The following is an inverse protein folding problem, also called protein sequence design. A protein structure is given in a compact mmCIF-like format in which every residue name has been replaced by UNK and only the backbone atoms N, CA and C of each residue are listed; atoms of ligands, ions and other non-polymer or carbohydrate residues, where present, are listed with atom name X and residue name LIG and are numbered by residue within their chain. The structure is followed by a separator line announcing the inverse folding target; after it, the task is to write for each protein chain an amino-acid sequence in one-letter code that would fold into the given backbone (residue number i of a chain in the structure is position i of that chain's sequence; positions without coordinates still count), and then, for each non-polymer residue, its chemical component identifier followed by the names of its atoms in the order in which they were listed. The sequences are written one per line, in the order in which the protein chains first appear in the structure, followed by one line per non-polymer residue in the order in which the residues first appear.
data_IF_659613142756
#
_entry.id   IF_659613142756
#
_cell.length_a   1.000
_cell.length_b   1.000
_cell.length_c   1.000
_cell.angle_alpha   90.00
_cell.angle_beta   90.00
_cell.angle_gamma   90.00
#
_symmetry.space_group_name_H-M   'P 1'
#
loop_
_entity.id
_entity.type
_entity.pdbx_description
1 polymer ?
#
# COMPACT_ATOMS: atom_id res chain seq x y z
N UNK A 1 -33.25 19.30 10.62
CA UNK A 1 -32.10 20.09 10.74
C UNK A 1 -31.82 20.24 12.24
N UNK A 2 -32.02 20.77 13.66
CA UNK A 2 -31.58 21.01 14.79
C UNK A 2 -30.53 19.32 14.99
N UNK A 3 -31.05 17.63 14.66
CA UNK A 3 -30.23 16.52 14.88
C UNK A 3 -28.57 16.78 13.65
N UNK A 4 -29.00 17.53 12.92
CA UNK A 4 -27.74 17.74 11.56
C UNK A 4 -27.04 18.71 12.80
N UNK A 5 -27.74 19.56 12.78
CA UNK A 5 -26.85 20.97 13.33
C UNK A 5 -25.78 20.54 14.95
N UNK A 6 -26.28 19.54 15.66
CA UNK A 6 -25.80 19.02 16.78
C UNK A 6 -24.98 17.86 17.04
N UNK A 7 -24.70 16.98 15.46
CA UNK A 7 -23.52 16.15 15.13
C UNK A 7 -22.42 16.55 14.67
N UNK A 8 -22.51 18.25 14.18
CA UNK A 8 -20.94 18.82 13.78
C UNK A 8 -20.28 19.49 14.52
N UNK A 9 -21.16 20.01 15.68
CA UNK A 9 -20.02 20.80 16.85
C UNK A 9 -18.63 19.49 17.26
N UNK A 10 -19.02 18.14 17.59
CA UNK A 10 -17.94 17.51 18.13
C UNK A 10 -16.81 17.88 17.09
N UNK A 11 -17.01 17.29 16.12
CA UNK A 11 -15.51 17.14 15.13
C UNK A 11 -14.99 18.75 15.15
N UNK A 12 -15.77 19.65 14.69
CA UNK A 12 -15.13 20.83 14.70
C UNK A 12 -14.38 21.49 16.06
N UNK A 13 -14.49 21.29 17.29
CA UNK A 13 -14.17 21.25 18.19
C UNK A 13 -12.89 20.35 18.22
N UNK A 14 -12.69 19.25 18.19
CA UNK A 14 -11.73 18.63 18.12
C UNK A 14 -10.54 19.16 16.89
N UNK A 15 -11.35 19.89 15.93
CA UNK A 15 -10.40 20.48 14.62
C UNK A 15 -9.75 21.48 15.68
N UNK A 16 -10.11 22.48 16.43
CA UNK A 16 -10.33 23.46 17.09
C UNK A 16 -8.81 23.28 17.94
N UNK A 17 -9.02 22.22 18.67
CA UNK A 17 -8.36 21.86 19.72
C UNK A 17 -7.24 21.10 19.26
N UNK A 18 -6.95 20.41 18.23
CA UNK A 18 -5.70 19.89 17.73
C UNK A 18 -5.16 21.23 16.51
N UNK A 19 -5.95 22.51 15.93
CA UNK A 19 -4.60 23.67 16.07
C UNK A 19 -4.40 24.08 17.12
N UNK A 20 -5.28 24.04 18.28
CA UNK A 20 -4.21 25.09 19.28
C UNK A 20 -3.57 24.38 19.46
N UNK A 21 -3.30 22.92 19.55
CA UNK A 21 -2.48 21.91 20.35
C UNK A 21 -1.10 22.40 19.21
N UNK A 22 -1.41 22.18 17.79
CA UNK A 22 -0.34 22.61 17.14
C UNK A 22 0.71 23.98 17.09
N UNK A 23 -0.30 24.57 17.48
CA UNK A 23 0.16 26.26 17.57
C UNK A 23 1.10 26.52 19.31
N UNK A 24 0.59 25.68 20.09
CA UNK A 24 1.09 26.05 21.39
C UNK A 24 2.34 25.04 21.31
N UNK A 25 2.48 24.00 20.79
CA UNK A 25 3.44 22.97 20.98
C UNK A 25 5.12 23.05 20.68
N UNK A 26 5.42 24.46 19.71
CA UNK A 26 6.52 24.52 19.90
C UNK A 26 7.12 25.44 21.62
N UNK A 27 6.09 25.97 22.00
CA UNK A 27 5.88 26.96 22.84
C UNK A 27 5.84 26.36 24.31
N UNK A 28 5.85 24.53 24.56
CA UNK A 28 5.64 24.05 25.59
C UNK A 28 6.73 22.77 25.47
N UNK A 29 7.52 22.96 26.01
CA UNK A 29 8.63 22.30 26.48
C UNK A 29 8.66 21.91 27.86
N UNK A 30 9.37 20.41 28.43
CA UNK A 30 9.91 19.36 27.70
C UNK A 30 8.26 18.40 27.08
N UNK A 31 8.35 18.08 25.83
CA UNK A 31 7.32 17.23 24.61
C UNK A 31 6.29 16.09 25.73
N UNK A 32 6.74 15.95 26.89
CA UNK A 32 6.32 14.90 27.53
C UNK A 32 4.77 15.84 28.54
N UNK A 33 5.19 17.18 28.55
CA UNK A 33 3.79 18.43 29.08
C UNK A 33 3.70 18.65 28.32
N UNK A 34 2.92 19.28 27.09
CA UNK A 34 2.59 19.11 25.50
C UNK A 34 1.38 17.67 25.94
N UNK A 35 2.22 16.67 26.11
CA UNK A 35 1.34 15.41 25.77
C UNK A 35 0.88 15.72 26.95
N UNK A 36 1.01 15.36 28.18
CA UNK A 36 -0.11 15.71 28.96
C UNK A 36 -1.24 16.24 29.24
N UNK A 37 -0.77 17.97 28.78
CA UNK A 37 -1.98 18.61 28.54
C UNK A 37 -2.49 18.22 27.17
N UNK A 38 -2.27 18.04 26.30
CA UNK A 38 -3.10 17.36 25.48
C UNK A 38 -3.70 16.31 25.82
N UNK A 39 -3.29 15.39 26.02
CA UNK A 39 -4.32 14.30 26.67
C UNK A 39 -5.32 14.86 28.02
N UNK A 40 -5.01 15.52 28.55
CA UNK A 40 -6.00 15.95 29.57
C UNK A 40 -7.24 16.67 28.80
N UNK A 41 -7.23 18.09 28.09
CA UNK A 41 -8.13 18.39 26.92
C UNK A 41 -8.53 17.56 26.48
N UNK A 42 -7.77 16.12 25.65
CA UNK A 42 -8.57 15.53 24.88
C UNK A 42 -9.52 14.25 25.87
N UNK A 43 -9.41 14.05 27.14
CA UNK A 43 -9.69 13.10 28.22
C UNK A 43 -11.52 14.23 27.72
N UNK A 44 -11.60 15.68 28.26
CA UNK A 44 -12.78 16.25 28.10
C UNK A 44 -13.31 15.59 26.71
N UNK A 45 -12.94 15.91 25.93
CA UNK A 45 -13.68 15.44 24.62
C UNK A 45 -14.05 14.37 24.72
N UNK A 46 -13.63 13.17 25.35
CA UNK A 46 -14.34 11.50 25.32
C UNK A 46 -15.38 11.78 25.87
N UNK A 47 -15.88 12.76 26.53
CA UNK A 47 -16.89 12.93 27.79
C UNK A 47 -18.08 13.33 26.31
N UNK A 48 -18.16 13.91 25.07
CA UNK A 48 -18.43 14.73 24.20
C UNK A 48 -19.29 13.24 23.23
N UNK A 49 -20.26 13.37 22.72
CA UNK A 49 -21.18 12.28 21.44
C UNK A 49 -20.55 12.46 20.25
N UNK A 50 -20.24 11.72 19.49
CA UNK A 50 -19.42 11.59 17.95
C UNK A 50 -18.05 11.98 18.14
N UNK A 51 -17.10 12.00 19.57
CA UNK A 51 -15.83 12.92 19.59
C UNK A 51 -14.77 11.47 19.99
N UNK A 52 -15.35 10.07 20.54
CA UNK A 52 -14.64 9.53 21.28
C UNK A 52 -13.41 8.62 20.32
N UNK A 53 -13.48 8.52 19.84
CA UNK A 53 -12.40 7.89 18.50
C UNK A 53 -11.52 9.03 18.29
N UNK A 54 -11.87 10.41 17.80
CA UNK A 54 -11.50 11.51 17.58
C UNK A 54 -10.25 11.84 18.95
N UNK A 55 -10.79 11.95 20.06
CA UNK A 55 -10.29 11.97 21.59
C UNK A 55 -9.07 10.81 21.24
N UNK A 56 -9.43 9.60 21.28
CA UNK A 56 -8.32 8.63 21.13
C UNK A 56 -7.34 8.67 20.51
N UNK A 57 -7.12 9.04 19.33
CA UNK A 57 -6.50 9.31 18.07
C UNK A 57 -5.34 10.72 18.19
N UNK A 58 -5.98 11.64 19.25
CA UNK A 58 -5.26 12.82 19.58
C UNK A 58 -4.44 11.87 20.96
N UNK A 59 -5.23 11.08 21.88
CA UNK A 59 -4.61 10.98 22.86
C UNK A 59 -3.25 9.83 22.39
N UNK A 60 -3.38 9.25 21.79
CA UNK A 60 -2.69 8.52 21.07
C UNK A 60 -1.00 8.74 20.84
N UNK A 61 -1.41 9.83 19.92
CA UNK A 61 -0.73 10.80 19.09
C UNK A 61 0.41 11.88 19.96
N UNK A 62 -0.25 12.10 21.33
CA UNK A 62 0.17 12.94 22.07
C UNK A 62 1.29 12.19 22.98
N UNK A 63 0.76 10.75 23.26
CA UNK A 63 1.93 9.87 24.13
C UNK A 63 2.85 9.11 23.53
N UNK A 64 2.37 8.61 21.86
CA UNK A 64 3.95 8.69 21.41
C UNK A 64 5.21 10.30 21.11
N UNK A 65 3.86 11.12 20.88
CA UNK A 65 5.15 12.66 21.26
C UNK A 65 6.04 12.68 22.58
N UNK A 66 5.15 12.61 23.13
CA UNK A 66 5.84 12.43 25.03
C UNK A 66 6.65 11.69 25.30
N UNK A 67 6.70 10.16 24.79
CA UNK A 67 7.59 9.56 24.53
C UNK A 67 8.85 9.50 23.77
N UNK A 68 8.68 10.43 23.03
CA UNK A 68 9.94 11.13 21.93
C UNK A 68 9.99 9.94 21.42
N UNK A 69 8.75 9.04 20.72
CA UNK A 69 8.97 8.17 19.61
C UNK A 69 8.69 9.40 18.30
N UNK A 70 7.63 10.29 18.28
CA UNK A 70 7.70 11.21 17.42
C UNK A 70 8.47 12.41 17.25
N UNK A 71 8.34 13.34 15.92
CA UNK A 71 9.09 14.10 16.14
C UNK A 71 7.95 15.57 16.56
N UNK A 72 8.32 16.78 16.51
CA UNK A 72 7.58 17.58 16.50
C UNK A 72 6.74 17.61 15.23
N UNK A 73 7.64 17.63 14.68
CA UNK A 73 7.21 18.06 12.80
C UNK A 73 6.16 17.01 12.61
N UNK A 74 5.93 15.54 12.80
CA UNK A 74 5.67 14.17 12.38
C UNK A 74 4.09 14.60 13.71
N UNK A 75 4.52 14.53 14.71
CA UNK A 75 2.92 14.95 15.69
C UNK A 75 2.13 15.96 15.39
N UNK A 76 2.49 17.24 14.88
CA UNK A 76 1.76 18.23 14.24
C UNK A 76 1.20 17.96 12.68
N UNK A 77 2.06 17.37 12.07
CA UNK A 77 1.81 17.06 10.35
C UNK A 77 0.37 16.07 10.66
N UNK A 78 0.64 14.57 11.32
CA UNK A 78 -0.33 14.09 11.79
C UNK A 78 -1.61 14.65 12.08
N UNK A 79 -1.83 15.03 13.31
CA UNK A 79 -2.75 15.79 13.85
C UNK A 79 -3.77 16.69 12.72
N UNK A 80 -2.86 17.62 12.13
CA UNK A 80 -3.69 18.12 10.84
C UNK A 80 -3.88 17.67 9.92
N UNK A 81 -3.41 16.51 9.19
CA UNK A 81 -3.49 15.38 8.41
C UNK A 81 -5.29 14.89 9.04
N UNK A 82 -5.05 14.06 10.14
CA UNK A 82 -6.05 12.79 10.60
C UNK A 82 -7.35 13.83 11.08
N UNK A 83 -7.15 15.38 11.64
CA UNK A 83 -8.32 15.61 12.29
C UNK A 83 -8.85 16.79 11.34
N UNK A 84 -8.39 17.92 10.61
CA UNK A 84 -8.76 18.30 9.61
C UNK A 84 -9.40 17.70 8.42
N UNK A 85 -8.59 16.44 8.04
CA UNK A 85 -9.11 15.53 7.09
C UNK A 85 -10.30 15.24 7.56
N UNK A 86 -10.54 14.81 8.73
CA UNK A 86 -12.06 13.96 9.43
C UNK A 86 -12.98 15.28 9.42
N UNK A 87 -12.46 16.13 9.73
CA UNK A 87 -13.41 17.62 9.67
C UNK A 87 -13.80 17.49 8.20
N UNK A 88 -13.22 18.04 7.23
CA UNK A 88 -13.66 18.30 5.56
C UNK A 88 -13.94 17.10 4.99
N UNK A 89 -14.10 15.56 5.03
CA UNK A 89 -14.60 14.39 4.64
C UNK A 89 -15.98 14.57 5.46
N UNK A 90 -16.09 14.57 6.81
CA UNK A 90 -17.79 14.97 6.96
C UNK A 90 -18.26 15.70 6.60
N UNK A 91 -17.93 17.13 6.41
CA UNK A 91 -18.69 18.39 6.17
C UNK A 91 -19.11 18.16 4.91
N UNK A 92 -18.11 16.96 3.80
CA UNK A 92 -18.66 17.01 2.70
C UNK A 92 -19.46 15.82 2.35
N UNK A 93 -20.19 14.92 3.28
CA UNK A 93 -21.53 14.20 3.61
C UNK A 93 -20.77 12.72 3.47
N UNK A 94 -19.47 12.42 3.53
CA UNK A 94 -19.10 11.26 3.48
C UNK A 94 -18.91 10.63 2.32
N UNK A 95 -19.04 10.99 1.19
CA UNK A 95 -18.98 10.55 -0.21
C UNK A 95 -17.67 9.88 -0.76
N UNK A 96 -17.77 8.75 -1.81
CA UNK A 96 -16.65 9.20 -2.34
C UNK A 96 -15.60 10.27 -3.15
N UNK A 97 -16.81 11.42 -2.88
CA UNK A 97 -15.73 12.63 -3.23
C UNK A 97 -15.32 13.38 -2.25
N UNK A 98 -15.81 12.98 -1.08
CA UNK A 98 -15.17 13.62 0.05
C UNK A 98 -14.03 13.02 -0.01
N UNK A 99 -13.48 12.25 -0.20
CA UNK A 99 -11.91 11.48 -0.04
C UNK A 99 -10.72 12.60 -0.59
N UNK A 100 -11.42 13.83 -1.39
CA UNK A 100 -10.68 14.86 -2.44
C UNK A 100 -10.71 16.09 -1.53
N UNK A 101 -11.82 16.34 -0.60
CA UNK A 101 -11.80 17.22 0.20
C UNK A 101 -10.70 17.04 1.27
N UNK A 102 -10.79 15.83 2.15
CA UNK A 102 -9.33 15.15 3.33
C UNK A 102 -8.38 15.27 2.85
N UNK A 103 -7.98 14.98 1.88
CA UNK A 103 -6.65 14.97 0.77
C UNK A 103 -5.97 16.28 1.25
N UNK A 104 -7.13 17.40 0.17
CA UNK A 104 -6.51 19.04 0.07
C UNK A 104 -6.62 19.41 1.17
N UNK A 105 -7.89 19.16 2.47
CA UNK A 105 -7.49 19.50 3.35
C UNK A 105 -6.54 19.04 4.72
N UNK A 106 -6.54 18.30 4.46
CA UNK A 106 -5.31 17.60 5.69
C UNK A 106 -3.85 17.76 5.37
N UNK A 107 -3.55 17.99 3.75
CA UNK A 107 -2.26 18.17 3.51
C UNK A 107 -1.90 19.44 3.62
N UNK A 108 -3.11 20.54 3.40
CA UNK A 108 -2.67 21.85 3.69
C UNK A 108 -2.48 22.34 4.83
N UNK A 109 -3.38 21.61 5.86
CA UNK A 109 -2.89 21.68 7.61
C UNK A 109 -2.00 20.93 7.72
N UNK A 110 -1.23 19.92 7.02
CA UNK A 110 0.35 19.47 7.65
C UNK A 110 1.18 20.81 6.69
N UNK A 111 0.86 21.19 5.46
CA UNK A 111 1.83 21.82 5.18
C UNK A 111 2.36 23.30 5.88
N UNK A 112 1.38 23.99 6.50
CA UNK A 112 1.62 25.09 7.41
C UNK A 112 1.53 24.50 8.77
N UNK A 113 1.45 23.35 9.05
CA UNK A 113 1.87 22.99 10.49
C UNK A 113 3.35 22.59 10.79
N UNK A 114 3.57 21.68 9.79
CA UNK A 114 5.29 21.97 9.20
C UNK A 114 6.39 23.40 9.08
N UNK A 115 5.30 24.21 8.39
CA UNK A 115 5.88 25.53 7.85
C UNK A 115 6.27 26.14 8.79
N UNK A 116 5.27 26.28 10.49
CA UNK A 116 5.03 27.03 11.24
C UNK A 116 6.31 26.39 12.56
N UNK A 117 6.41 24.97 12.76
CA UNK A 117 7.48 24.62 13.32
C UNK A 117 8.59 24.91 12.57
N UNK A 118 9.03 25.34 10.70
CA UNK A 118 10.24 26.16 10.58
C UNK A 118 10.74 24.59 9.63
N UNK A 119 9.98 23.20 9.33
CA UNK A 119 10.55 22.49 8.96
C UNK A 119 9.83 21.97 7.18
N UNK A 120 10.44 21.92 5.87
CA UNK A 120 9.72 21.84 4.99
C UNK A 120 10.08 20.12 4.49
N UNK A 121 9.13 19.10 4.62
CA UNK A 121 9.71 18.27 4.07
C UNK A 121 8.00 17.52 3.32
N UNK A 122 8.23 17.76 1.93
CA UNK A 122 6.95 17.62 1.48
C UNK A 122 6.48 16.22 1.04
N UNK A 123 7.39 15.41 1.22
CA UNK A 123 7.42 13.57 0.98
C UNK A 123 6.63 13.23 2.04
N UNK A 124 6.71 14.14 2.98
CA UNK A 124 6.55 13.42 4.86
C UNK A 124 4.68 13.73 4.69
N UNK A 125 4.56 14.99 4.28
CA UNK A 125 2.98 15.79 4.14
C UNK A 125 2.01 14.19 3.16
N UNK A 126 3.09 13.91 1.86
CA UNK A 126 2.36 12.95 0.84
C UNK A 126 1.90 11.33 1.58
N UNK A 127 3.32 11.20 2.11
CA UNK A 127 2.95 9.99 2.85
C UNK A 127 2.07 9.96 3.21
N UNK A 128 1.79 10.67 4.76
CA UNK A 128 0.59 10.59 5.65
C UNK A 128 -0.39 11.14 4.75
N UNK A 129 -0.98 11.85 3.99
CA UNK A 129 -2.10 11.86 3.01
C UNK A 129 -2.53 10.62 2.97
N UNK A 130 -1.51 10.60 1.87
CA UNK A 130 -1.85 9.11 1.51
C UNK A 130 -2.59 7.36 2.20
N UNK A 131 -1.26 7.47 3.26
CA UNK A 131 -1.66 6.32 4.26
C UNK A 131 -3.33 6.78 4.62
N UNK A 132 -3.67 8.11 5.22
CA UNK A 132 -4.52 8.25 5.80
C UNK A 132 -6.10 8.39 5.02
N UNK A 133 -5.72 8.81 3.51
CA UNK A 133 -6.90 7.95 3.06
C UNK A 133 -7.04 6.43 2.40
N UNK A 134 -5.44 5.78 2.56
CA UNK A 134 -5.57 4.41 2.36
C UNK A 134 -6.45 3.87 3.40
N UNK A 135 -6.03 3.70 5.00
CA UNK A 135 -6.53 3.30 6.02
C UNK A 135 -7.98 3.82 5.80
N UNK A 136 -8.30 4.62 5.60
CA UNK A 136 -10.54 5.19 5.83
C UNK A 136 -10.61 4.37 4.80
N UNK A 137 -9.67 4.18 3.05
CA UNK A 137 -10.91 3.43 2.27
C UNK A 137 -10.75 1.64 3.05
N UNK A 138 -9.68 1.33 3.77
CA UNK A 138 -9.42 0.12 4.19
C UNK A 138 -10.34 -0.30 5.12
N UNK A 139 -10.91 0.76 5.86
CA UNK A 139 -11.18 0.36 7.20
C UNK A 139 -12.92 0.79 7.21
N UNK A 140 -13.25 0.86 6.05
CA UNK A 140 -14.98 1.56 5.82
C UNK A 140 -15.48 0.29 7.05
N UNK A 141 -16.65 1.23 7.76
CA UNK A 141 -17.39 0.17 8.73
C UNK A 141 -16.75 0.08 9.80
N UNK A 142 -15.58 0.02 9.61
CA UNK A 142 -14.99 -0.25 11.53
C UNK A 142 -15.21 1.29 12.18
N UNK A 143 -15.69 1.43 13.71
CA UNK A 143 -15.81 2.47 14.12
C UNK A 143 -14.35 3.12 15.03
N UNK A 144 -13.51 2.36 15.15
CA UNK A 144 -11.86 2.48 15.58
C UNK A 144 -11.00 2.72 14.47
N UNK A 145 -11.45 2.87 13.26
CA UNK A 145 -10.86 3.31 11.82
C UNK A 145 -10.09 4.49 12.20
N UNK A 146 -10.87 5.70 13.16
CA UNK A 146 -9.60 7.14 13.58
C UNK A 146 -8.65 6.89 14.24
N UNK A 147 -8.86 6.23 14.82
CA UNK A 147 -7.62 5.38 16.01
C UNK A 147 -6.01 4.78 15.04
N UNK A 148 -7.07 4.16 13.82
CA UNK A 148 -6.04 2.76 13.44
C UNK A 148 -5.15 3.95 12.40
N UNK A 149 -5.96 4.89 12.09
CA UNK A 149 -5.61 5.83 10.76
C UNK A 149 -5.20 6.51 11.29
N UNK A 150 -4.77 7.51 12.35
CA UNK A 150 -3.75 8.60 13.14
C UNK A 150 -2.43 7.81 13.71
N UNK A 151 -2.69 6.43 14.17
CA UNK A 151 -1.45 5.91 14.27
C UNK A 151 -0.44 5.02 12.85
N UNK A 152 -1.28 4.47 12.33
CA UNK A 152 -0.41 4.71 10.84
C UNK A 152 -0.17 5.62 10.22
N UNK A 153 -0.62 6.60 10.29
CA UNK A 153 -0.54 7.72 9.86
C UNK A 153 1.01 8.36 10.23
N UNK A 154 1.23 8.29 11.89
CA UNK A 154 2.08 8.78 12.80
C UNK A 154 3.13 8.11 12.19
N UNK A 155 2.89 6.27 12.62
CA UNK A 155 4.29 5.83 12.13
C UNK A 155 4.81 5.84 10.72
N UNK A 156 4.34 5.74 9.74
CA UNK A 156 4.69 5.96 8.30
C UNK A 156 5.62 7.67 8.35
N UNK A 157 4.61 8.36 8.80
CA UNK A 157 5.33 9.96 8.75
C UNK A 157 6.64 9.84 9.34
N UNK A 158 6.80 9.08 10.72
CA UNK A 158 8.37 9.26 11.30
C UNK A 158 9.23 8.08 10.64
N UNK A 159 8.79 7.13 10.52
CA UNK A 159 9.58 6.57 9.75
C UNK A 159 10.44 7.32 8.40
N UNK A 160 9.65 7.66 7.81
CA UNK A 160 10.13 8.70 6.28
C UNK A 160 10.81 9.64 6.79
N UNK A 161 10.43 10.45 8.27
CA UNK A 161 11.18 11.55 8.70
C UNK A 161 12.67 11.11 9.02
N UNK A 162 12.79 9.83 9.39
CA UNK A 162 14.34 9.42 10.45
C UNK A 162 14.76 8.92 9.22
N UNK A 163 14.29 8.45 8.27
CA UNK A 163 14.79 8.56 6.96
C UNK A 163 16.00 9.62 6.35
N UNK A 164 15.39 10.15 6.56
CA UNK A 164 15.92 12.19 5.87
C UNK A 164 15.91 12.42 4.64
N UNK A 165 15.00 11.46 3.93
CA UNK A 165 15.21 11.34 2.24
C UNK A 165 14.51 12.46 1.40
N UNK A 166 15.05 13.58 1.28
CA UNK A 166 14.76 14.46 0.31
C UNK A 166 14.82 14.35 -1.04
N UNK A 167 13.52 14.96 -1.52
CA UNK A 167 13.19 15.15 -2.80
C UNK A 167 12.78 16.47 -3.46
N UNK A 168 13.31 16.37 -4.53
CA UNK A 168 12.91 17.87 -5.07
C UNK A 168 11.01 17.78 -5.43
N UNK A 169 10.55 19.29 -5.39
CA UNK A 169 9.42 19.13 -4.58
C UNK A 169 8.34 18.82 -6.56
N UNK A 170 9.39 18.97 -7.36
CA UNK A 170 8.20 19.02 -8.67
C UNK A 170 8.30 17.34 -9.31
N UNK A 171 9.52 16.85 -9.19
CA UNK A 171 10.30 15.65 -9.01
C UNK A 171 8.79 15.00 -8.09
N UNK A 172 8.46 15.19 -6.56
CA UNK A 172 7.86 14.50 -5.78
C UNK A 172 5.96 14.69 -6.29
N UNK A 173 5.58 16.03 -6.78
CA UNK A 173 4.61 15.79 -7.59
C UNK A 173 4.23 15.21 -8.64
N UNK A 174 5.13 15.25 -9.48
CA UNK A 174 4.92 14.18 -10.63
C UNK A 174 4.77 12.90 -10.41
N UNK A 175 5.06 12.11 -9.35
CA UNK A 175 5.46 11.12 -9.18
C UNK A 175 4.12 10.45 -8.66
N UNK A 176 3.36 11.72 -7.57
CA UNK A 176 2.08 11.93 -7.00
C UNK A 176 0.64 11.76 -8.29
N UNK A 177 1.25 12.71 -9.04
CA UNK A 177 -0.09 12.95 -10.15
C UNK A 177 -0.04 11.56 -10.51
N UNK A 178 1.11 11.04 -11.28
CA UNK A 178 1.33 9.53 -12.38
C UNK A 178 0.68 8.37 -11.05
N UNK A 179 1.42 8.60 -9.89
CA UNK A 179 0.70 7.33 -8.98
C UNK A 179 -0.89 7.11 -8.76
N UNK A 180 -1.55 8.07 -8.50
CA UNK A 180 -2.97 8.90 -8.01
C UNK A 180 -3.44 8.89 -9.75
N UNK A 181 -3.18 8.98 -10.99
CA UNK A 181 -3.84 8.79 -12.24
C UNK A 181 -3.91 7.15 -11.88
N UNK A 182 -2.88 6.35 -12.29
CA UNK A 182 -3.17 5.38 -12.28
C UNK A 182 -4.21 4.40 -11.18
N UNK A 183 -3.87 4.81 -10.13
CA UNK A 183 -4.80 4.70 -8.91
C UNK A 183 -6.16 5.01 -9.38
N UNK A 184 -6.56 5.86 -9.95
CA UNK A 184 -7.44 6.29 -10.69
C UNK A 184 -8.19 5.83 -11.77
N UNK A 185 -7.56 5.30 -12.88
CA UNK A 185 -7.54 4.70 -13.66
C UNK A 185 -8.08 2.85 -13.69
N UNK A 186 -7.10 2.38 -12.25
CA UNK A 186 -8.07 1.22 -12.05
C UNK A 186 -8.79 0.99 -11.47
N UNK A 187 -9.25 1.83 -10.76
CA UNK A 187 -10.44 2.37 -9.74
C UNK A 187 -11.87 2.19 -10.65
N UNK A 188 -11.59 3.17 -11.93
CA UNK A 188 -12.43 3.47 -12.90
C UNK A 188 -12.63 2.06 -14.11
N UNK A 189 -11.51 1.28 -14.09
CA UNK A 189 -11.89 0.47 -14.77
C UNK A 189 -12.32 -1.26 -14.07
N UNK A 190 -12.58 -1.14 -13.08
CA UNK A 190 -13.01 -1.96 -12.03
C UNK A 190 -11.64 -2.94 -11.84
N UNK A 191 -10.37 -2.77 -11.78
CA UNK A 191 -9.67 -3.38 -11.81
C UNK A 191 -9.27 -3.53 -10.36
N UNK A 192 -9.14 -2.57 -10.10
CA UNK A 192 -9.26 -2.11 -7.95
C UNK A 192 -10.67 -1.97 -7.51
N UNK A 193 -10.27 -1.85 -5.92
CA UNK A 193 -11.38 -1.33 -5.40
C UNK A 193 -10.45 0.53 -4.85
N UNK A 194 -11.71 0.70 -3.95
CA UNK A 194 -11.03 2.25 -3.56
C UNK A 194 -9.59 2.01 -2.54
N UNK A 195 -9.58 0.76 -1.87
CA UNK A 195 -8.41 0.83 -0.69
C UNK A 195 -7.16 0.45 -1.77
N UNK A 196 -7.46 -0.41 -3.13
CA UNK A 196 -6.89 -1.09 -4.28
C UNK A 196 -5.93 0.36 -4.72
N UNK A 197 -6.86 1.63 -5.24
CA UNK A 197 -6.54 2.79 -5.40
C UNK A 197 -5.16 3.53 -4.93
N UNK A 198 -5.68 3.58 -2.96
CA UNK A 198 -4.43 4.33 -2.82
C UNK A 198 -3.80 3.42 -2.10
N UNK A 199 -3.81 2.45 -2.02
CA UNK A 199 -2.96 1.27 -2.10
C UNK A 199 -2.00 1.00 -2.91
N UNK A 200 -2.38 0.80 -4.47
CA UNK A 200 -1.20 1.64 -5.41
C UNK A 200 -0.66 2.79 -5.76
N UNK A 201 -1.08 3.45 -5.15
CA UNK A 201 -0.82 4.79 -5.26
C UNK A 201 0.32 5.42 -4.29
N UNK A 202 0.09 4.51 -3.16
CA UNK A 202 1.56 4.48 -2.07
C UNK A 202 2.73 3.78 -3.11
N UNK A 203 2.45 2.69 -3.69
CA UNK A 203 3.41 1.89 -4.10
C UNK A 203 4.06 2.66 -5.21
N UNK A 204 3.14 3.17 -6.05
CA UNK A 204 3.41 3.85 -7.36
C UNK A 204 4.39 5.18 -6.99
N UNK A 205 4.14 5.49 -5.75
CA UNK A 205 4.71 7.10 -5.47
C UNK A 205 6.09 6.23 -4.75
N UNK A 206 5.95 5.32 -4.32
CA UNK A 206 7.29 4.85 -3.54
C UNK A 206 8.37 4.44 -4.65
N UNK A 207 7.53 3.84 -5.74
CA UNK A 207 8.69 3.18 -6.58
C UNK A 207 9.64 4.65 -7.42
N UNK A 208 8.70 5.73 -7.51
CA UNK A 208 9.04 6.31 -8.45
C UNK A 208 10.29 7.26 -7.67
N UNK A 209 9.79 7.55 -6.47
CA UNK A 209 10.55 8.00 -5.50
C UNK A 209 11.94 7.76 -5.06
N UNK A 210 12.11 6.50 -5.01
CA UNK A 210 13.20 5.86 -4.89
C UNK A 210 13.80 5.37 -5.78
N UNK A 211 13.28 5.00 -7.03
CA UNK A 211 14.32 4.29 -8.00
C UNK A 211 13.76 5.25 -9.25
N UNK A 212 13.15 4.79 -9.83
CA UNK A 212 12.70 5.83 -11.37
C UNK A 212 11.28 5.46 -11.31
N UNK A 213 10.53 6.48 -12.32
CA UNK A 213 9.20 5.98 -13.23
C UNK A 213 9.52 5.20 -14.09
N UNK A 214 10.54 4.15 -14.58
CA UNK A 214 10.89 3.21 -15.07
C UNK A 214 10.26 1.79 -14.61
N UNK A 215 10.75 1.77 -13.16
CA UNK A 215 10.15 0.65 -12.36
C UNK A 215 8.49 0.99 -12.29
N UNK A 216 8.27 2.10 -11.98
CA UNK A 216 6.59 1.87 -12.07
C UNK A 216 6.21 1.00 -12.97
N UNK A 217 6.71 1.63 -14.81
CA UNK A 217 6.40 1.14 -15.54
C UNK A 217 6.51 -0.55 -15.74
N UNK A 218 7.39 -1.07 -15.41
CA UNK A 218 7.88 -2.54 -14.61
C UNK A 218 6.72 -2.85 -14.23
N UNK A 219 6.20 -2.48 -12.82
CA UNK A 219 5.10 -3.30 -12.15
C UNK A 219 3.66 -2.90 -12.89
N UNK A 220 3.63 -1.72 -14.26
CA UNK A 220 2.32 -1.37 -14.57
C UNK A 220 2.10 -2.47 -15.47
N UNK A 221 3.73 -3.18 -15.94
CA UNK A 221 3.23 -4.14 -17.19
C UNK A 221 2.86 -5.41 -16.43
N UNK A 222 2.77 -5.59 -15.42
CA UNK A 222 2.64 -7.28 -14.22
C UNK A 222 0.94 -6.54 -14.13
N UNK A 223 0.74 -5.50 -13.71
CA UNK A 223 -0.80 -5.29 -13.08
C UNK A 223 -1.42 -5.15 -14.61
N UNK A 224 -0.91 -4.59 -16.06
CA UNK A 224 -1.77 -5.12 -16.62
C UNK A 224 -2.12 -6.19 -17.63
N UNK A 225 -0.81 -7.19 -17.23
CA UNK A 225 -0.68 -8.47 -17.70
C UNK A 225 -2.05 -8.88 -17.23
N UNK A 226 -1.61 -9.04 -15.66
CA UNK A 226 -2.56 -9.60 -14.56
C UNK A 226 -3.90 -9.61 -14.85
N UNK A 227 -4.70 -7.99 -14.86
CA UNK A 227 -5.90 -7.62 -14.86
C UNK A 227 -6.57 -7.73 -16.33
N UNK A 228 -5.94 -8.42 -17.11
CA UNK A 228 -5.92 -8.99 -18.55
C UNK A 228 -6.22 -9.93 -18.59
N UNK A 229 -5.28 -11.07 -18.01
CA UNK A 229 -5.97 -12.66 -17.76
C UNK A 229 -6.73 -13.13 -16.79
N UNK A 230 -6.68 -12.23 -15.86
CA UNK A 230 -8.30 -12.29 -14.96
C UNK A 230 -9.25 -12.10 -15.52
N UNK A 231 -9.22 -11.03 -16.58
CA UNK A 231 -10.58 -10.52 -17.09
C UNK A 231 -10.79 -11.54 -18.78
N UNK A 232 -9.73 -12.08 -19.05
CA UNK A 232 -9.56 -13.16 -20.06
C UNK A 232 -10.89 -14.43 -19.77
N UNK A 233 -11.52 -14.69 -20.41
CA UNK A 233 -13.01 -15.98 -20.46
C UNK A 233 -13.64 -15.78 -18.77
N UNK A 234 -13.44 -14.77 -18.39
CA UNK A 234 -13.78 -14.47 -16.84
C UNK A 234 -15.61 -15.31 -16.74
N UNK A 235 -16.63 -15.54 -17.86
CA UNK A 235 -17.42 -16.29 -18.24
C UNK A 235 -17.40 -17.72 -17.80
N UNK A 236 -16.43 -17.83 -18.79
CA UNK A 236 -16.04 -19.80 -18.85
C UNK A 236 -15.83 -20.13 -17.49
N UNK A 237 -14.81 -19.23 -16.57
CA UNK A 237 -14.49 -19.15 -15.47
C UNK A 237 -15.42 -19.38 -14.12
N UNK A 238 -16.41 -18.36 -14.19
CA UNK A 238 -17.46 -18.61 -13.63
C UNK A 238 -18.29 -20.08 -13.33
N UNK A 239 -18.29 -20.53 -14.77
CA UNK A 239 -18.77 -21.80 -15.29
C UNK A 239 -17.94 -22.64 -14.85
N UNK A 240 -16.61 -22.83 -14.66
CA UNK A 240 -15.86 -23.68 -13.91
C UNK A 240 -15.55 -23.40 -12.15
N UNK A 241 -16.34 -22.55 -11.63
CA UNK A 241 -16.34 -22.24 -10.09
C UNK A 241 -15.00 -21.89 -9.72
N UNK A 242 -13.97 -21.45 -10.58
CA UNK A 242 -12.95 -20.73 -10.08
C UNK A 242 -12.49 -19.16 -10.31
N UNK A 243 -13.74 -18.55 -10.82
CA UNK A 243 -13.77 -17.24 -11.12
C UNK A 243 -12.85 -16.70 -10.07
N UNK A 244 -11.84 -15.51 -10.12
CA UNK A 244 -11.73 -14.08 -8.89
C UNK A 244 -12.58 -13.75 -8.08
N UNK A 245 -12.75 -13.63 -7.13
CA UNK A 245 -13.72 -13.05 -6.42
C UNK A 245 -14.19 -11.54 -7.04
N UNK A 246 -15.50 -11.15 -6.40
CA UNK A 246 -15.64 -9.53 -6.61
C UNK A 246 -15.43 -9.24 -8.35
N UNK A 247 -15.47 -9.92 -9.22
CA UNK A 247 -15.19 -9.90 -10.39
C UNK A 247 -13.99 -9.35 -11.06
N UNK A 248 -12.80 -10.00 -10.30
CA UNK A 248 -11.43 -10.11 -10.60
C UNK A 248 -11.23 -8.31 -10.35
N UNK A 249 -11.84 -7.86 -8.79
CA UNK A 249 -11.82 -6.47 -8.47
C UNK A 249 -10.23 -7.04 -7.66
N UNK A 250 -9.49 -6.37 -7.41
CA UNK A 250 -8.44 -6.14 -6.47
C UNK A 250 -8.34 -4.96 -5.44
N UNK A 251 -8.41 -5.46 -3.83
CA UNK A 251 -8.30 -5.17 -2.67
C UNK A 251 -6.72 -4.28 -2.55
N UNK A 252 -6.81 -4.21 -1.26
CA UNK A 252 -5.68 -3.48 -1.09
C UNK A 252 -4.58 -4.69 -0.29
N UNK A 253 -5.49 -5.71 -0.12
CA UNK A 253 -4.57 -7.31 0.70
C UNK A 253 -3.61 -7.78 -0.57
N UNK A 254 -4.45 -7.46 -1.86
CA UNK A 254 -3.87 -7.80 -3.09
C UNK A 254 -2.29 -7.38 -3.62
N UNK A 255 -2.81 -6.13 -3.42
CA UNK A 255 -1.87 -4.88 -3.69
C UNK A 255 -0.62 -4.79 -3.09
N UNK A 256 -0.45 -5.06 -1.43
CA UNK A 256 0.55 -5.21 -0.70
C UNK A 256 1.09 -6.48 -0.66
N UNK A 257 0.27 -7.56 -0.68
CA UNK A 257 1.01 -8.99 -0.92
C UNK A 257 1.76 -9.19 -2.43
N UNK A 258 1.58 -8.45 -3.32
CA UNK A 258 2.16 -8.91 -4.74
C UNK A 258 3.44 -7.65 -4.95
N UNK A 259 2.95 -6.16 -4.02
CA UNK A 259 3.65 -5.37 -4.64
C UNK A 259 5.07 -5.11 -3.61
N UNK A 260 4.47 -5.26 -2.00
CA UNK A 260 5.21 -4.85 -0.92
C UNK A 260 6.62 -5.31 -0.93
N UNK A 261 7.21 -6.53 -1.61
CA UNK A 261 8.65 -7.00 -1.37
C UNK A 261 9.48 -6.00 -2.83
N UNK A 262 8.78 -6.09 -3.76
CA UNK A 262 8.81 -4.94 -5.02
C UNK A 262 9.33 -3.44 -4.38
N UNK A 263 8.20 -2.96 -3.44
CA UNK A 263 8.52 -1.71 -3.10
C UNK A 263 9.69 -1.58 -2.06
N UNK A 264 10.05 -2.66 -1.43
CA UNK A 264 11.41 -2.84 -0.50
C UNK A 264 12.21 -2.39 -1.18
N UNK A 265 12.40 -3.48 -2.35
CA UNK A 265 13.76 -3.53 -3.17
C UNK A 265 13.83 -2.33 -3.84
N UNK A 266 12.92 -1.37 -4.16
CA UNK A 266 13.07 0.20 -4.73
C UNK A 266 13.43 1.14 -3.34
N UNK A 267 13.09 0.81 -2.58
CA UNK A 267 13.22 1.52 -1.50
C UNK A 267 15.09 1.44 -1.00
N UNK A 268 15.39 0.22 -0.74
CA UNK A 268 16.62 -0.13 -1.03
C UNK A 268 17.50 0.32 -1.51
N UNK A 269 17.39 0.14 -3.27
CA UNK A 269 17.68 0.89 -4.07
C UNK A 269 18.21 1.95 -4.03
N UNK A 270 17.02 2.90 -3.67
CA UNK A 270 17.26 4.57 -3.89
C UNK A 270 18.54 4.79 -2.82
N UNK A 271 18.70 4.34 -1.44
CA UNK A 271 18.95 4.08 -0.11
C UNK A 271 20.82 3.45 -0.49
N UNK A 272 21.04 2.08 -1.29
CA UNK A 272 22.20 2.22 -1.70
C UNK A 272 22.87 1.55 -2.56
N UNK A 273 21.88 1.66 -3.98
CA UNK A 273 22.33 1.82 -4.73
C UNK A 273 22.88 0.13 -5.57
N UNK A 274 22.49 -0.73 -4.80
CA UNK A 274 22.79 -1.99 -4.70
C UNK A 274 22.32 -2.74 -6.05
N UNK A 275 22.87 -3.39 -6.90
CA UNK A 275 22.36 -4.60 -7.92
C UNK A 275 21.38 -5.42 -7.54
N UNK A 276 21.53 -5.76 -6.61
CA UNK A 276 21.01 -6.85 -5.56
C UNK A 276 19.46 -6.54 -5.45
N UNK A 277 19.14 -5.04 -5.11
CA UNK A 277 18.08 -4.59 -4.65
C UNK A 277 17.29 -4.56 -6.30
N UNK A 278 17.49 -4.29 -7.25
CA UNK A 278 17.07 -4.43 -8.48
C UNK A 278 16.38 -5.71 -8.57
N UNK A 279 17.53 -7.25 -8.20
CA UNK A 279 17.07 -7.93 -8.41
C UNK A 279 15.55 -8.89 -7.54
N UNK A 280 15.98 -8.04 -5.84
CA UNK A 280 14.71 -8.19 -5.10
C UNK A 280 13.55 -7.71 -5.96
N UNK A 281 13.26 -6.55 -6.63
CA UNK A 281 12.37 -5.90 -6.94
C UNK A 281 12.03 -6.73 -7.95
N UNK A 282 12.75 -6.67 -9.13
CA UNK A 282 12.29 -7.88 -10.57
C UNK A 282 11.87 -9.16 -10.34
N UNK A 283 12.51 -10.01 -9.47
CA UNK A 283 12.29 -11.07 -8.72
C UNK A 283 10.61 -11.38 -8.40
N UNK A 284 10.44 -10.40 -7.79
CA UNK A 284 9.32 -10.34 -7.03
C UNK A 284 8.39 -9.82 -8.06
N UNK A 285 8.33 -9.26 -8.87
CA UNK A 285 7.16 -8.85 -10.00
C UNK A 285 7.26 -9.82 -10.72
N UNK A 286 8.10 -10.26 -11.26
CA UNK A 286 7.86 -11.26 -12.28
C UNK A 286 7.32 -12.20 -11.23
N UNK A 287 7.60 -13.09 -9.85
CA UNK A 287 6.59 -13.66 -9.36
C UNK A 287 4.98 -13.42 -9.50
N UNK A 288 5.08 -12.34 -8.80
CA UNK A 288 3.61 -12.41 -8.81
C UNK A 288 3.04 -12.11 -10.69
N UNK A 289 3.21 -11.96 -11.73
CA UNK A 289 3.27 -11.68 -13.08
C UNK A 289 3.15 -13.42 -13.48
N UNK A 290 4.01 -14.23 -13.31
CA UNK A 290 3.99 -15.47 -12.92
C UNK A 290 2.95 -16.28 -12.43
N UNK A 291 2.64 -15.96 -11.34
CA UNK A 291 1.32 -16.17 -10.65
C UNK A 291 -0.09 -16.23 -11.21
N UNK A 292 -0.18 -15.04 -11.53
CA UNK A 292 -1.37 -14.57 -11.81
C UNK A 292 -2.00 -14.97 -12.95
N UNK A 293 -0.59 -15.17 -13.71
CA UNK A 293 -1.18 -15.62 -15.17
C UNK A 293 -1.25 -17.12 -15.38
N UNK A 294 -0.35 -17.94 -14.98
CA UNK A 294 -0.55 -19.19 -14.01
C UNK A 294 -1.56 -19.98 -14.14
N UNK A 295 -1.77 -18.87 -12.99
CA UNK A 295 -3.41 -19.41 -11.89
C UNK A 295 -4.59 -19.23 -13.07
N UNK A 296 -4.65 -18.19 -14.06
CA UNK A 296 -5.75 -17.78 -14.61
C UNK A 296 -5.65 -17.99 -15.71
N UNK A 297 -4.52 -18.56 -16.57
CA UNK A 297 -4.30 -19.39 -17.94
C UNK A 297 -4.27 -20.57 -17.99
N UNK A 298 -4.21 -21.31 -16.68
CA UNK A 298 -3.65 -22.99 -16.78
C UNK A 298 -5.09 -23.38 -16.14
N UNK A 299 -5.71 -22.67 -15.79
CA UNK A 299 -7.07 -23.50 -15.65
C UNK A 299 -7.39 -24.18 -16.49
N UNK A 300 -7.71 -23.38 -18.09
CA UNK A 300 -7.81 -23.85 -18.94
C UNK A 300 -6.67 -24.81 -20.04
N UNK A 301 -5.91 -25.24 -19.19
CA UNK A 301 -4.67 -26.47 -19.51
C UNK A 301 -5.01 -27.64 -18.98
N UNK A 302 -5.97 -28.31 -19.16
CA UNK A 302 -6.59 -29.47 -18.84
C UNK A 302 -6.88 -29.97 -17.19
N UNK A 303 -6.47 -31.05 -16.87
CA UNK A 303 -6.51 -31.94 -15.51
C UNK A 303 -5.19 -31.24 -14.97
N UNK A 304 -5.18 -30.16 -13.75
CA UNK A 304 -4.04 -30.20 -12.82
C UNK A 304 -3.60 -31.17 -12.42
N UNK A 305 -2.23 -31.34 -11.67
CA UNK A 305 -2.02 -32.06 -11.10
C UNK A 305 -1.42 -31.31 -9.58
N UNK A 306 -1.21 -31.86 -8.70
CA UNK A 306 -1.07 -31.22 -7.02
C UNK A 306 0.74 -31.25 -7.19
N UNK A 307 1.34 -30.13 -6.94
CA UNK A 307 2.49 -30.02 -7.34
C UNK A 307 3.22 -30.60 -6.19
N UNK A 308 2.72 -31.41 -5.20
CA UNK A 308 3.36 -32.08 -3.95
C UNK A 308 3.04 -33.90 -4.39
N UNK A 309 2.37 -34.04 -4.76
CA UNK A 309 1.93 -35.42 -5.36
C UNK A 309 1.65 -35.86 -6.70
N UNK A 310 1.79 -34.78 -7.73
CA UNK A 310 1.46 -35.14 -8.99
C UNK A 310 -0.02 -35.64 -9.51
N UNK A 311 -0.65 -35.72 -8.04
CA UNK A 311 -1.99 -36.53 -8.29
C UNK A 311 -3.11 -35.45 -9.30
N UNK A 312 -3.51 -36.06 -10.39
CA UNK A 312 -4.72 -35.05 -10.74
C UNK A 312 -5.67 -34.85 -9.57
N UNK A 313 -5.93 -33.33 -9.88
CA UNK A 313 -6.89 -32.58 -8.79
C UNK A 313 -7.77 -31.88 -9.47
N UNK A 314 -9.47 -31.10 -9.01
CA UNK A 314 -10.03 -30.31 -9.98
C UNK A 314 -9.31 -29.26 -9.78
N UNK A 315 -9.75 -28.59 -11.00
CA UNK A 315 -9.57 -27.25 -11.37
C UNK A 315 -9.94 -26.34 -10.44
N UNK A 316 -8.52 -25.64 -10.01
CA UNK A 316 -8.99 -24.49 -9.39
C UNK A 316 -8.52 -25.07 -7.73
N UNK A 317 -7.98 -26.13 -7.77
CA UNK A 317 -7.24 -26.42 -6.40
C UNK A 317 -6.55 -25.73 -6.10
N UNK A 318 -6.01 -25.41 -4.66
CA UNK A 318 -4.13 -24.65 -4.49
C UNK A 318 -3.33 -25.74 -4.61
N UNK A 319 -2.38 -25.02 -5.43
CA UNK A 319 -1.36 -25.97 -5.37
C UNK A 319 -1.33 -26.70 -6.47
N UNK A 320 -2.53 -26.85 -7.78
CA UNK A 320 -2.73 -27.62 -9.03
C UNK A 320 -2.11 -26.93 -10.33
N UNK A 321 -0.84 -27.51 -10.56
CA UNK A 321 -0.16 -26.90 -11.35
C UNK A 321 -1.01 -27.75 -12.82
N UNK A 322 -0.76 -26.98 -14.04
CA UNK A 322 -0.79 -27.54 -15.61
C UNK A 322 -0.03 -26.69 -16.29
N UNK A 323 0.53 -28.17 -17.60
CA UNK A 323 1.73 -27.62 -18.49
C UNK A 323 1.69 -25.92 -18.64
N UNK A 324 0.50 -25.49 -19.43
CA UNK A 324 -0.03 -24.75 -20.24
C UNK A 324 -0.13 -23.72 -18.75
N UNK A 325 -0.35 -23.34 -17.68
CA UNK A 325 0.00 -23.07 -16.31
C UNK A 325 1.34 -22.31 -16.23
N UNK A 326 2.36 -23.46 -15.96
CA UNK A 326 3.98 -23.28 -16.19
C UNK A 326 4.30 -22.81 -17.48
N UNK A 327 4.18 -22.82 -18.50
CA UNK A 327 4.69 -22.60 -19.77
C UNK A 327 3.82 -20.62 -19.93
N UNK A 328 2.51 -20.58 -19.36
CA UNK A 328 2.41 -19.21 -19.40
C UNK A 328 2.99 -18.08 -18.47
N UNK A 329 2.82 -19.11 -17.22
CA UNK A 329 3.63 -18.19 -15.84
C UNK A 329 5.09 -18.01 -16.32
N UNK A 330 5.84 -18.88 -16.64
CA UNK A 330 7.08 -18.67 -16.99
C UNK A 330 7.57 -17.17 -18.57
N UNK A 331 6.40 -17.68 -19.27
CA UNK A 331 6.37 -16.29 -20.15
C UNK A 331 5.63 -15.30 -19.82
N UNK A 332 5.74 -14.81 -18.56
CA UNK A 332 4.62 -14.03 -18.08
C UNK A 332 6.14 -13.30 -17.22
N UNK A 333 7.07 -13.82 -16.84
CA UNK A 333 8.04 -13.74 -15.88
C UNK A 333 9.00 -13.31 -17.15
N UNK A 334 9.09 -13.76 -18.21
CA UNK A 334 9.79 -13.16 -19.31
C UNK A 334 9.74 -11.63 -19.78
N UNK A 335 8.54 -11.42 -19.99
CA UNK A 335 7.67 -10.48 -20.21
C UNK A 335 8.04 -9.45 -19.62
N UNK A 336 7.67 -9.34 -18.30
CA UNK A 336 8.55 -8.62 -17.14
C UNK A 336 9.76 -8.08 -16.94
N UNK A 337 10.92 -9.23 -17.03
CA UNK A 337 11.99 -9.27 -16.97
C UNK A 337 13.02 -8.31 -18.10
N UNK A 338 12.03 -8.93 -19.71
CA UNK A 338 12.53 -8.31 -20.67
C UNK A 338 12.19 -6.94 -20.74
N UNK A 339 10.53 -6.53 -20.51
CA UNK A 339 10.33 -5.10 -20.03
C UNK A 339 11.67 -4.34 -19.04
N UNK A 340 12.02 -5.06 -17.56
CA UNK A 340 13.13 -4.56 -17.17
C UNK A 340 14.09 -4.00 -17.52
N UNK A 341 14.81 -4.63 -18.82
CA UNK A 341 15.84 -4.60 -19.54
C UNK A 341 16.05 -3.61 -20.65
N UNK A 342 14.43 -3.73 -21.05
CA UNK A 342 14.51 -3.03 -22.42
C UNK A 342 13.90 -1.35 -21.80
N UNK A 343 13.75 -1.24 -20.81
CA UNK A 343 14.05 0.44 -19.89
C UNK A 343 14.88 0.52 -19.07
N UNK A 344 16.14 -0.37 -19.25
CA UNK A 344 17.10 -0.32 -18.76
C UNK A 344 17.14 0.39 -17.04
N UNK A 345 16.03 -0.94 -16.59
CA UNK A 345 16.30 -0.91 -14.82
C UNK A 345 17.13 -1.89 -14.85
N UNK A 346 17.41 -2.88 -15.74
CA UNK A 346 18.07 -4.39 -15.35
C UNK A 346 18.95 -4.56 -16.58
N UNK A 347 20.29 -4.85 -15.92
CA UNK A 347 21.27 -5.53 -17.55
C UNK A 347 20.63 -7.32 -18.06
N UNK A 348 20.93 -7.46 -19.05
CA UNK A 348 20.58 -8.93 -19.39
C UNK A 348 20.68 -9.96 -18.45
N UNK A 349 21.70 -9.97 -17.32
CA UNK A 349 21.93 -10.73 -16.20
C UNK A 349 20.68 -11.04 -15.42
N UNK A 350 20.52 -9.58 -14.76
CA UNK A 350 19.33 -9.59 -13.81
C UNK A 350 18.37 -9.84 -14.26
N UNK A 351 17.84 -9.52 -15.56
CA UNK A 351 16.54 -9.82 -16.58
C UNK A 351 16.41 -11.60 -16.24
N UNK A 352 17.60 -12.24 -16.79
CA UNK A 352 17.17 -13.82 -16.85
C UNK A 352 17.24 -14.20 -15.60
N UNK A 353 17.76 -14.02 -14.72
CA UNK A 353 17.88 -14.12 -12.94
C UNK A 353 16.29 -13.61 -12.77
N UNK A 354 16.08 -12.68 -12.43
CA UNK A 354 14.44 -12.37 -12.43
C UNK A 354 13.21 -12.83 -13.30
N UNK A 355 13.94 -13.76 -14.54
CA UNK A 355 13.00 -14.57 -15.10
C UNK A 355 12.76 -15.86 -14.43
N UNK A 356 14.07 -16.41 -14.14
CA UNK A 356 14.12 -17.79 -12.94
C UNK A 356 13.78 -18.02 -12.16
N UNK A 357 13.62 -16.59 -11.18
CA UNK A 357 13.53 -16.27 -10.04
C UNK A 357 11.78 -16.07 -9.74
N UNK A 358 11.33 -15.34 -11.15
CA UNK A 358 9.31 -15.22 -11.24
C UNK A 358 8.75 -16.47 -11.28
N UNK A 359 9.44 -17.77 -12.57
CA UNK A 359 8.93 -19.14 -12.71
C UNK A 359 8.57 -19.80 -10.74
N UNK A 360 10.66 -19.81 -10.07
CA UNK A 360 10.39 -20.05 -8.89
C UNK A 360 9.45 -19.93 -7.56
N UNK A 361 9.55 -18.47 -7.81
CA UNK A 361 8.04 -17.87 -6.83
C UNK A 361 6.92 -18.48 -7.27
N UNK A 362 6.73 -18.45 -8.54
CA UNK A 362 4.62 -19.31 -8.86
C UNK A 362 5.07 -20.65 -8.15
N UNK A 363 6.21 -21.55 -8.34
CA UNK A 363 6.29 -22.46 -8.25
C UNK A 363 6.15 -23.09 -6.20
N UNK A 364 7.15 -21.91 -5.61
CA UNK A 364 6.80 -21.58 -4.58
C UNK A 364 5.15 -21.40 -3.83
N UNK A 365 4.42 -20.57 -4.30
CA UNK A 365 2.88 -20.06 -4.48
C UNK A 365 2.06 -21.28 -3.94
N UNK A 366 2.60 -22.62 -5.06
CA UNK A 366 1.67 -23.60 -5.72
C UNK A 366 1.99 -24.66 -4.11
N UNK A 367 3.13 -24.46 -3.93
CA UNK A 367 3.88 -24.98 -3.13
C UNK A 367 3.18 -25.04 -1.47
N UNK A 368 3.18 -24.01 -1.47
CA UNK A 368 2.37 -23.15 -0.07
C UNK A 368 0.98 -23.12 -0.03
N UNK A 369 0.31 -23.01 -1.49
CA UNK A 369 -0.79 -22.87 -1.64
C UNK A 369 -1.61 -24.74 -1.07
N UNK A 370 -0.56 -25.52 -1.82
CA UNK A 370 -0.95 -26.76 -1.58
C UNK A 370 -0.59 -27.40 0.13
N UNK A 371 0.76 -26.78 0.99
CA UNK A 371 0.55 -26.68 2.25
C UNK A 371 -0.40 -26.30 3.34
N UNK A 372 -0.20 -25.07 3.52
CA UNK A 372 -0.31 -24.38 4.26
C UNK A 372 -1.67 -23.45 4.31
N UNK A 373 -2.21 -22.85 3.05
CA UNK A 373 -3.31 -22.24 2.55
C UNK A 373 -4.55 -23.58 2.80
N UNK A 374 -4.62 -24.60 2.47
CA UNK A 374 -5.53 -25.79 2.11
C UNK A 374 -5.62 -26.04 3.62
N UNK A 375 -4.70 -25.54 4.53
CA UNK A 375 -4.56 -26.25 5.94
C UNK A 375 -5.20 -24.57 6.98
N UNK A 376 -5.51 -23.57 6.32
CA UNK A 376 -6.51 -22.13 6.95
C UNK A 376 -4.89 -21.53 7.26
N UNK A 377 -3.29 -21.79 7.53
CA UNK A 377 -2.96 -21.21 8.50
C UNK A 377 -2.69 -19.38 7.63
N UNK A 378 -2.79 -19.53 5.96
CA UNK A 378 -2.62 -18.17 5.79
C UNK A 378 -3.62 -18.45 4.64
N UNK A 379 -4.02 -17.24 4.15
CA UNK A 379 -4.94 -16.78 2.81
C UNK A 379 -4.31 -16.65 2.03
N UNK A 380 -4.78 -16.42 0.65
CA UNK A 380 -4.69 -15.96 -0.40
C UNK A 380 -2.97 -14.92 -0.62
N UNK A 381 -3.63 -14.26 0.00
CA UNK A 381 -2.81 -12.56 0.11
C UNK A 381 -1.37 -13.55 0.79
N UNK A 382 -1.52 -14.09 2.28
CA UNK A 382 0.01 -14.47 2.44
C UNK A 382 0.75 -15.29 1.81
N UNK A 383 -0.32 -16.34 1.07
CA UNK A 383 0.69 -17.41 -0.16
C UNK A 383 1.01 -16.13 -0.95
N UNK A 384 1.12 -15.30 -2.05
CA UNK A 384 1.31 -14.43 -3.00
C UNK A 384 2.26 -13.77 -2.07
N UNK A 385 2.57 -13.32 -0.70
CA UNK A 385 3.30 -12.63 -0.36
C UNK A 385 4.46 -13.40 -0.52
N UNK A 386 4.53 -15.19 0.37
CA UNK A 386 5.43 -16.00 0.20
C UNK A 386 6.00 -15.93 -1.21
N UNK A 387 5.49 -16.14 -2.06
CA UNK A 387 5.27 -16.40 -3.43
C UNK A 387 6.44 -15.22 -3.93
N UNK A 388 6.26 -13.97 -4.05
CA UNK A 388 7.12 -12.58 -4.46
C UNK A 388 8.12 -12.27 -3.59
N UNK A 389 8.26 -12.86 -1.87
CA UNK A 389 9.42 -12.30 -1.27
C UNK A 389 10.08 -13.69 -1.71
N UNK A 390 9.80 -14.93 -1.77
CA UNK A 390 10.92 -15.96 -2.19
C UNK A 390 11.36 -15.95 -3.94
N UNK A 391 10.39 -15.52 -4.88
CA UNK A 391 10.92 -15.15 -5.73
C UNK A 391 12.46 -14.19 -5.57
N UNK A 392 11.95 -12.52 -5.50
CA UNK A 392 12.98 -11.47 -4.84
C UNK A 392 14.18 -12.13 -4.31
N UNK A 393 14.00 -12.79 -3.28
CA UNK A 393 15.21 -13.49 -1.91
C UNK A 393 15.98 -14.19 -2.90
N UNK A 394 15.37 -14.92 -3.78
CA UNK A 394 16.04 -15.98 -4.69
C UNK A 394 17.09 -15.18 -6.10
N UNK A 395 16.54 -14.15 -6.22
CA UNK A 395 17.28 -13.29 -7.63
C UNK A 395 18.14 -13.12 -6.48
N UNK A 396 17.80 -11.79 -5.99
CA UNK A 396 19.01 -11.07 -4.58
C UNK A 396 19.98 -11.92 -4.64
N UNK A 397 19.88 -13.27 -3.97
CA UNK A 397 20.91 -13.69 -3.87
C UNK A 397 21.35 -14.12 -4.96
N UNK A 398 20.90 -15.03 -5.96
CA UNK A 398 21.75 -15.34 -7.01
C UNK A 398 22.82 -13.98 -8.03
N UNK A 399 22.18 -12.81 -7.83
CA UNK A 399 23.26 -11.85 -7.72
C UNK A 399 24.07 -11.22 -7.17
N UNK A 400 24.21 -11.98 -5.31
CA UNK A 400 25.08 -11.58 -4.80
C UNK A 400 26.59 -12.80 -4.73
N UNK A 401 25.95 -13.69 -5.07
CA UNK A 401 26.87 -14.86 -5.31
C UNK A 401 27.36 -15.49 -6.65
N UNK A 402 26.72 -14.93 -7.74
CA UNK A 402 27.28 -15.04 -9.10
C UNK A 402 27.80 -13.83 -9.62
#
# INVERSE_FOLDING_TARGET
MIIWMTQEIGPALAAVLAIFGILIAPLVQPAWLLSLLVILFSGVLLLIKGTRYVSVSIIVTALLYGLGLLSLAVFASTLAIVVLGEFAFRVTGATPRSYLAYIVTGSAGAVLAMAYIGIFSPLIVMIGALVAVFLRAALVGREDALMIEALGVAMAQQLFFEIGYSVDPWSLMLALVIALAFGYLSYHFKAADLSGLFSGAIIGLLLIVFADVRWFFVMLVFFILGSATTKFKYREKIDLGVAQSHGGVRGYLNVFANGLVATVGAVLYGITGHPACVALFLGSVASAAADTVASEVGVMGGTPRLITTLRPVPPGTNGGVTFLGEATGLGAAAVVSLTAWALGVADPWIALVGTLAGFVGTNLDSLVGATLENRGVFGNAGTNFIATLGGGLCAAVLVLVL
#
